data_IF_443173215694
#
_entry.id   IF_443173215694
#
_cell.length_a   1.000
_cell.length_b   1.000
_cell.length_c   1.000
_cell.angle_alpha   90.00
_cell.angle_beta   90.00
_cell.angle_gamma   90.00
#
_symmetry.space_group_name_H-M   'P 1'
#
loop_
_entity.id
_entity.type
_entity.pdbx_description
1 polymer ?
#
# COMPACT_ATOMS: atom_id res chain seq x y z
N UNK A 1 -33.03 22.59 16.83
CA UNK A 1 -32.15 21.74 15.83
C UNK A 1 -30.92 21.23 15.79
N UNK A 2 -30.95 19.86 16.18
CA UNK A 2 -28.93 19.74 15.83
C UNK A 2 -28.66 19.83 14.81
N UNK A 3 -27.67 20.76 14.73
CA UNK A 3 -26.40 20.93 13.90
C UNK A 3 -25.84 19.67 13.31
N UNK A 4 -26.42 18.83 12.49
CA UNK A 4 -25.54 17.57 12.14
C UNK A 4 -24.28 17.98 11.60
N UNK A 5 -23.20 17.31 12.40
CA UNK A 5 -21.60 18.09 12.20
C UNK A 5 -21.33 17.39 10.72
N UNK A 6 -21.21 18.09 9.29
CA UNK A 6 -20.64 17.68 8.31
C UNK A 6 -19.40 16.59 7.97
N UNK A 7 -19.43 15.51 8.63
CA UNK A 7 -18.65 14.12 8.46
C UNK A 7 -17.53 14.74 7.60
N UNK A 8 -16.59 15.45 7.27
CA UNK A 8 -15.84 15.70 5.73
C UNK A 8 -15.18 14.61 5.72
N UNK A 9 -15.86 13.94 4.06
CA UNK A 9 -15.18 13.06 3.68
C UNK A 9 -14.20 13.27 2.49
N UNK A 10 -13.44 12.62 1.99
CA UNK A 10 -12.13 12.38 1.05
C UNK A 10 -11.82 10.91 0.44
N UNK A 11 -11.96 11.36 -0.98
CA UNK A 11 -11.68 10.34 -1.63
C UNK A 11 -10.17 10.82 -2.83
N UNK A 12 -9.44 9.16 -2.27
CA UNK A 12 -8.24 9.36 -2.87
C UNK A 12 -8.40 8.45 -4.03
N UNK A 13 -6.96 8.68 -4.98
CA UNK A 13 -6.89 7.94 -5.86
C UNK A 13 -5.17 7.51 -5.69
N UNK A 14 -4.25 6.71 -6.01
CA UNK A 14 -3.25 6.94 -6.56
C UNK A 14 -2.61 5.40 -6.98
N UNK A 15 -2.25 6.06 -8.26
CA UNK A 15 -1.59 4.62 -9.06
C UNK A 15 -0.07 4.72 -9.88
N UNK A 16 0.57 3.71 -8.74
CA UNK A 16 1.88 4.06 -9.61
C UNK A 16 2.18 2.68 -10.09
N UNK A 17 3.21 2.66 -11.60
CA UNK A 17 3.92 2.07 -12.11
C UNK A 17 5.50 1.50 -11.93
N UNK A 18 5.87 0.56 -11.91
CA UNK A 18 7.63 0.79 -12.06
C UNK A 18 7.62 -0.76 -12.78
N UNK A 19 8.94 -1.24 -13.62
CA UNK A 19 9.47 -1.79 -14.22
C UNK A 19 10.42 -2.56 -13.44
N UNK A 20 11.00 -3.71 -13.21
CA UNK A 20 11.93 -4.76 -12.86
C UNK A 20 12.83 -5.56 -13.39
N UNK A 21 14.02 -5.70 -13.31
CA UNK A 21 14.28 -6.73 -14.47
C UNK A 21 14.65 -8.13 -13.08
N UNK A 22 12.92 -8.40 -13.01
CA UNK A 22 12.87 -10.03 -12.50
C UNK A 22 11.54 -10.35 -13.37
N UNK A 23 11.80 -11.83 -13.12
CA UNK A 23 10.40 -12.62 -13.56
C UNK A 23 9.34 -12.44 -13.30
N UNK A 24 7.67 -12.60 -14.21
CA UNK A 24 7.00 -12.42 -13.18
C UNK A 24 6.44 -13.12 -12.12
N UNK A 25 7.10 -14.77 -12.23
CA UNK A 25 6.99 -15.60 -10.63
C UNK A 25 7.86 -14.68 -9.54
N UNK A 26 9.10 -14.59 -9.99
CA UNK A 26 9.78 -13.79 -8.60
C UNK A 26 9.10 -12.32 -7.79
N UNK A 27 8.48 -11.46 -8.52
CA UNK A 27 7.34 -10.49 -8.84
C UNK A 27 6.36 -10.86 -7.90
N UNK A 28 5.73 -11.88 -8.63
CA UNK A 28 4.44 -12.30 -7.81
C UNK A 28 4.81 -12.57 -6.49
N UNK A 29 6.07 -13.80 -6.34
CA UNK A 29 6.11 -13.66 -4.71
C UNK A 29 6.26 -12.68 -3.90
N UNK A 30 6.87 -11.80 -4.47
CA UNK A 30 7.20 -10.28 -3.37
C UNK A 30 5.60 -10.00 -3.04
N UNK A 31 4.89 -10.46 -4.36
CA UNK A 31 3.55 -9.40 -3.96
C UNK A 31 2.73 -10.78 -2.71
N UNK A 32 2.77 -11.92 -2.57
CA UNK A 32 2.58 -12.98 -1.77
C UNK A 32 3.05 -13.16 -0.70
N UNK A 33 4.32 -12.62 -0.42
CA UNK A 33 4.91 -12.33 0.71
C UNK A 33 4.96 -11.19 1.55
N UNK A 34 3.51 -10.93 2.29
CA UNK A 34 3.09 -9.74 2.82
C UNK A 34 4.09 -9.63 3.81
N UNK A 35 4.55 -10.05 4.92
CA UNK A 35 5.92 -9.39 5.67
C UNK A 35 6.63 -8.72 4.97
N UNK A 36 7.25 -9.45 3.73
CA UNK A 36 8.78 -8.45 3.06
C UNK A 36 8.20 -7.31 2.07
N UNK A 37 6.68 -7.76 1.19
CA UNK A 37 5.61 -6.56 0.94
C UNK A 37 6.05 -5.25 1.64
N UNK A 38 5.42 -5.58 3.37
CA UNK A 38 4.88 -4.85 3.90
C UNK A 38 6.23 -3.68 4.75
N UNK A 39 7.20 -4.59 4.51
CA UNK A 39 8.66 -3.77 4.79
C UNK A 39 8.87 -2.81 3.94
N UNK A 40 8.32 -2.83 2.44
CA UNK A 40 8.49 -1.88 1.75
C UNK A 40 7.44 -0.63 1.59
N UNK A 41 6.48 -0.75 2.66
CA UNK A 41 5.93 0.51 2.20
C UNK A 41 5.92 1.49 4.05
N UNK A 42 6.71 2.57 3.81
CA UNK A 42 6.65 3.70 5.08
C UNK A 42 5.81 3.85 6.01
N UNK A 43 5.94 3.95 7.03
CA UNK A 43 4.94 4.50 8.16
C UNK A 43 3.92 3.07 8.32
N UNK A 44 4.32 1.73 7.81
CA UNK A 44 3.51 1.24 8.03
C UNK A 44 4.25 0.43 9.20
N UNK A 45 3.51 -0.09 10.15
CA UNK A 45 3.70 -1.20 11.68
C UNK A 45 3.52 -1.98 12.18
N UNK A 46 3.46 -2.86 12.96
CA UNK A 46 2.52 -3.82 13.25
C UNK A 46 2.01 -4.89 12.43
N UNK A 47 2.65 -4.93 11.19
CA UNK A 47 2.01 -5.89 10.27
C UNK A 47 1.27 -7.32 11.04
N UNK A 48 0.85 -8.00 10.83
CA UNK A 48 0.56 -9.20 11.53
C UNK A 48 -0.81 -9.93 10.70
N UNK A 49 -0.03 -11.22 10.42
CA UNK A 49 -0.93 -11.87 9.55
C UNK A 49 -2.30 -12.83 10.41
N UNK A 50 -3.34 -12.24 10.46
CA UNK A 50 -4.48 -13.24 11.01
C UNK A 50 -4.76 -14.17 10.41
N UNK A 51 -4.81 -14.27 9.22
CA UNK A 51 -5.31 -16.11 8.29
C UNK A 51 -4.54 -15.41 6.71
N UNK A 52 -3.57 -16.20 7.07
CA UNK A 52 -2.81 -16.38 5.88
C UNK A 52 -3.78 -16.44 4.52
N UNK A 53 -3.53 -15.53 3.40
CA UNK A 53 -3.74 -15.23 1.87
C UNK A 53 -5.69 -14.67 2.26
N UNK A 54 -5.73 -14.45 3.76
CA UNK A 54 -7.34 -13.93 3.24
C UNK A 54 -7.17 -12.42 4.78
N UNK A 55 -6.43 -12.23 5.23
CA UNK A 55 -6.60 -11.35 6.61
C UNK A 55 -5.18 -11.37 7.04
N UNK A 56 -5.28 -9.72 7.24
CA UNK A 56 -4.12 -9.26 7.47
C UNK A 56 -4.27 -8.07 8.26
N UNK A 57 -3.47 -7.54 9.02
CA UNK A 57 -4.02 -5.87 10.22
C UNK A 57 -1.87 -5.36 9.65
N UNK A 58 -2.53 -4.36 10.05
CA UNK A 58 -1.18 -3.39 10.05
C UNK A 58 -1.31 -1.79 11.24
N UNK A 59 -0.56 -1.05 11.48
CA UNK A 59 -0.88 -0.17 11.86
C UNK A 59 -0.28 1.03 10.84
N UNK A 60 -0.68 2.27 10.53
CA UNK A 60 -0.15 2.99 9.55
C UNK A 60 -0.15 4.50 10.53
N UNK A 61 1.05 4.73 10.87
CA UNK A 61 1.57 6.13 11.96
C UNK A 61 2.45 6.66 11.14
N UNK A 62 1.62 8.19 11.31
CA UNK A 62 2.34 8.96 10.26
C UNK A 62 1.94 10.29 11.13
N UNK A 63 2.91 11.53 10.77
CA UNK A 63 2.41 13.00 11.42
C UNK A 63 2.57 14.11 10.16
N UNK A 64 1.82 14.61 10.15
CA UNK A 64 1.05 15.32 9.30
C UNK A 64 1.04 16.97 9.77
N UNK A 65 1.80 17.34 9.69
CA UNK A 65 1.85 18.70 10.40
C UNK A 65 2.27 18.69 12.04
N UNK A 66 1.29 19.32 12.49
CA UNK A 66 1.09 19.23 14.21
C UNK A 66 0.13 17.92 14.63
N UNK A 67 -0.08 17.35 13.53
CA UNK A 67 -0.92 15.72 13.78
C UNK A 67 -0.27 15.00 13.43
N UNK A 68 -0.14 13.91 14.32
CA UNK A 68 -0.15 13.25 14.89
C UNK A 68 -0.89 11.73 14.58
N UNK A 69 -0.78 11.09 13.37
CA UNK A 69 -1.70 10.01 13.03
C UNK A 69 -1.11 8.36 13.47
N UNK A 70 -1.87 7.81 14.18
CA UNK A 70 -2.09 6.05 14.22
C UNK A 70 -3.34 5.59 13.65
N UNK A 71 -3.13 4.73 12.76
CA UNK A 71 -4.93 4.11 12.06
C UNK A 71 -4.64 2.92 12.25
N UNK A 72 -4.90 1.88 12.99
CA UNK A 72 -5.08 0.32 12.61
C UNK A 72 -5.79 0.07 11.54
N UNK A 73 -5.57 -0.56 10.80
CA UNK A 73 -6.24 -0.91 9.28
C UNK A 73 -6.09 -2.36 9.59
N UNK A 74 -7.27 -3.01 8.98
CA UNK A 74 -7.71 -4.43 8.90
C UNK A 74 -7.50 -4.64 7.03
N UNK A 75 -6.86 -5.42 6.25
CA UNK A 75 -6.99 -5.55 5.12
C UNK A 75 -7.52 -7.07 4.61
N UNK A 76 -8.18 -7.41 3.91
CA UNK A 76 -8.78 -8.54 3.84
C UNK A 76 -8.72 -8.73 2.25
N UNK A 77 -8.14 -9.84 2.35
CA UNK A 77 -8.02 -10.10 0.11
C UNK A 77 -9.16 -10.57 -0.64
N UNK A 78 -9.46 -9.69 -1.35
CA UNK A 78 -10.95 -10.27 -2.08
C UNK A 78 -10.68 -11.47 -3.08
N UNK A 79 -9.71 -11.06 -3.94
CA UNK A 79 -9.33 -12.00 -4.86
C UNK A 79 -7.80 -12.43 -5.42
N UNK A 80 -7.31 -13.35 -5.78
CA UNK A 80 -6.11 -13.76 -6.11
C UNK A 80 -6.54 -14.39 -7.42
N UNK A 81 -5.41 -13.47 -8.12
CA UNK A 81 -5.62 -14.31 -9.88
C UNK A 81 -4.32 -14.81 -9.89
N UNK A 82 -3.64 -15.63 -9.78
CA UNK A 82 -2.14 -16.24 -9.92
C UNK A 82 -1.97 -16.40 -11.28
N UNK A 83 -0.35 -15.89 -11.66
CA UNK A 83 0.21 -14.99 -10.71
C UNK A 83 0.54 -13.36 -11.24
N UNK A 84 -0.74 -13.07 -11.69
CA UNK A 84 -1.30 -11.78 -12.57
C UNK A 84 -1.97 -10.66 -11.08
N UNK A 85 -2.31 -11.11 -10.63
CA UNK A 85 -3.72 -9.67 -9.99
C UNK A 85 -3.66 -10.45 -7.98
N UNK A 86 -4.04 -9.47 -7.48
CA UNK A 86 -4.27 -9.75 -6.14
C UNK A 86 -5.27 -8.26 -5.97
N UNK A 87 -6.26 -8.43 -5.15
CA UNK A 87 -7.02 -7.32 -4.69
C UNK A 87 -7.55 -7.26 -3.25
N UNK A 88 -7.63 -6.44 -3.08
CA UNK A 88 -7.60 -6.23 -1.32
C UNK A 88 -8.73 -5.08 -1.01
N UNK A 89 -9.91 -5.38 -0.14
CA UNK A 89 -10.08 -4.22 0.85
C UNK A 89 -9.40 -3.87 2.07
N UNK A 90 -9.47 -2.66 2.12
CA UNK A 90 -8.87 -1.75 2.90
C UNK A 90 -10.04 -1.48 4.25
N UNK A 91 -9.38 -1.13 5.41
CA UNK A 91 -10.87 -0.88 6.26
C UNK A 91 -9.91 -0.06 7.59
N UNK A 92 -10.11 0.69 8.00
CA UNK A 92 -9.22 1.36 9.57
C UNK A 92 -9.95 2.46 10.20
N UNK A 93 -9.82 2.71 11.46
CA UNK A 93 -10.00 3.40 11.99
C UNK A 93 -9.61 3.95 13.50
N UNK A 94 -9.01 5.44 13.55
CA UNK A 94 -8.47 5.47 14.98
C UNK A 94 -9.55 5.77 15.95
N UNK A 95 -9.44 5.11 17.36
CA UNK A 95 -10.26 5.87 18.63
C UNK A 95 -10.77 6.73 18.91
N UNK A 96 -9.61 7.62 18.75
CA UNK A 96 -9.16 9.56 18.71
C UNK A 96 -10.22 10.25 17.37
N UNK A 97 -10.87 8.95 16.63
CA UNK A 97 -11.51 10.17 15.41
C UNK A 97 -11.01 10.67 14.80
N UNK A 98 -9.61 10.50 14.68
CA UNK A 98 -8.90 11.33 13.39
C UNK A 98 -8.87 11.02 12.29
N UNK A 99 -9.32 9.54 11.99
CA UNK A 99 -9.54 9.49 10.91
C UNK A 99 -10.45 7.54 11.06
N UNK A 100 -11.01 7.98 9.72
CA UNK A 100 -12.14 6.24 9.26
C UNK A 100 -11.52 6.20 7.82
N UNK A 101 -11.52 5.00 7.82
CA UNK A 101 -10.58 4.92 6.16
C UNK A 101 -11.18 3.89 5.74
N UNK A 102 -11.94 3.47 4.32
CA UNK A 102 -11.92 2.47 3.81
C UNK A 102 -12.04 2.33 2.29
N UNK A 103 -11.56 1.05 1.99
CA UNK A 103 -11.21 1.88 0.41
C UNK A 103 -10.17 0.26 -0.22
N UNK A 104 -10.11 -0.05 -1.30
CA UNK A 104 -9.43 -1.19 -2.08
C UNK A 104 -7.33 -0.95 -2.79
N UNK A 105 -6.85 -1.81 -2.26
CA UNK A 105 -5.66 -1.99 -2.91
C UNK A 105 -5.27 -2.88 -4.17
N UNK A 106 -5.25 -2.56 -5.63
CA UNK A 106 -4.66 -3.69 -6.69
C UNK A 106 -3.43 -3.52 -6.64
N UNK A 107 -2.73 -4.97 -6.96
CA UNK A 107 -1.66 -5.10 -7.67
C UNK A 107 -1.62 -6.09 -8.61
N UNK A 108 -1.11 -5.32 -9.52
CA UNK A 108 -0.79 -6.35 -11.10
C UNK A 108 0.44 -6.34 -11.76
N UNK A 109 0.44 -7.74 -11.55
CA UNK A 109 2.18 -8.00 -12.35
C UNK A 109 2.30 -8.80 -13.66
N UNK A 110 2.76 -7.79 -14.41
CA UNK A 110 2.61 -8.59 -16.28
C UNK A 110 4.08 -8.46 -16.51
N UNK A 111 4.43 -9.57 -17.47
CA UNK A 111 5.50 -9.67 -18.18
C UNK A 111 5.60 -8.80 -19.28
N UNK A 112 6.89 -8.21 -19.06
CA UNK A 112 7.08 -7.53 -20.54
C UNK A 112 7.20 -8.47 -21.49
N UNK A 113 7.26 -7.36 -22.98
CA UNK A 113 7.43 -8.12 -24.78
C UNK A 113 8.96 -8.63 -24.34
N UNK A 114 8.77 -9.71 -24.26
CA UNK A 114 10.58 -9.69 -24.82
C UNK A 114 10.89 -11.41 -23.75
N UNK A 115 10.30 -11.50 -22.98
CA UNK A 115 10.23 -12.63 -22.37
C UNK A 115 10.40 -12.63 -20.62
N UNK A 116 10.42 -13.75 -19.73
CA UNK A 116 10.04 -13.38 -18.46
C UNK A 116 11.12 -13.38 -17.37
N UNK A 117 12.13 -12.57 -18.24
CA UNK A 117 13.20 -11.58 -17.21
C UNK A 117 13.01 -9.97 -16.83
N UNK A 118 11.70 -9.80 -17.15
CA UNK A 118 11.10 -8.25 -17.02
C UNK A 118 9.90 -8.69 -16.75
N UNK A 119 9.59 -7.53 -15.79
CA UNK A 119 7.79 -7.56 -15.31
C UNK A 119 7.47 -5.68 -14.45
N UNK A 120 6.27 -5.51 -15.32
CA UNK A 120 5.85 -4.13 -15.31
C UNK A 120 4.91 -4.70 -13.60
N UNK A 121 4.81 -4.04 -12.87
CA UNK A 121 3.78 -3.89 -11.75
C UNK A 121 3.50 -2.89 -11.32
N UNK A 122 1.90 -2.81 -11.27
CA UNK A 122 1.28 -1.95 -11.08
C UNK A 122 0.48 -1.88 -9.86
N UNK A 123 -0.03 -0.69 -9.07
CA UNK A 123 -0.43 -0.87 -8.04
C UNK A 123 -1.56 0.56 -7.62
N UNK A 124 -2.52 0.16 -7.63
CA UNK A 124 -3.50 1.09 -7.29
C UNK A 124 -4.34 0.99 -6.01
N UNK A 125 -4.48 2.18 -5.37
CA UNK A 125 -4.98 2.34 -4.15
C UNK A 125 -6.21 3.19 -4.31
N UNK A 126 -7.57 2.81 -3.70
CA UNK A 126 -8.56 4.23 -4.12
C UNK A 126 -9.23 4.02 -2.27
N UNK A 127 -9.22 4.97 -1.65
CA UNK A 127 -9.64 4.90 -0.32
C UNK A 127 -10.87 6.29 -0.34
N UNK A 128 -11.59 5.99 0.54
CA UNK A 128 -12.62 7.04 1.20
C UNK A 128 -11.78 7.44 2.45
N UNK A 129 -11.54 8.58 2.64
CA UNK A 129 -10.94 9.06 4.28
C UNK A 129 -12.65 10.08 4.27
N UNK A 130 -12.81 9.58 6.02
CA UNK A 130 -13.42 10.45 6.43
C UNK A 130 -12.69 11.38 8.25
N UNK A 131 -13.87 12.15 8.62
CA UNK A 131 -12.87 12.45 9.76
C UNK A 131 -12.17 14.10 10.08
N UNK A 132 -11.77 14.45 10.82
CA UNK A 132 -10.71 15.10 11.01
C UNK A 132 -9.15 15.46 10.11
N UNK A 133 -9.01 14.51 9.56
CA UNK A 133 -8.21 14.15 8.18
C UNK A 133 -8.83 14.80 7.39
N UNK A 134 -10.25 14.07 6.75
CA UNK A 134 -10.46 14.50 5.58
C UNK A 134 -10.49 16.64 6.00
N UNK A 135 -10.94 16.45 6.49
CA UNK A 135 -10.69 18.35 6.83
C UNK A 135 -9.30 19.14 6.35
N UNK A 136 -8.56 18.19 6.36
CA UNK A 136 -7.07 19.00 5.83
C UNK A 136 -7.55 18.87 4.26
N UNK A 137 -8.33 18.46 3.84
CA UNK A 137 -8.96 19.08 1.96
C UNK A 137 -8.11 17.75 1.29
N UNK A 138 -8.13 17.81 -0.51
CA UNK A 138 -7.79 16.85 -1.05
C UNK A 138 -5.99 16.87 -1.43
N UNK A 139 -5.40 18.02 -1.51
CA UNK A 139 -4.70 18.34 -2.28
C UNK A 139 -3.37 17.72 -1.03
N UNK A 140 -2.78 17.89 0.13
CA UNK A 140 -2.08 17.81 0.88
C UNK A 140 -2.20 16.28 1.52
N UNK A 141 -3.55 16.13 1.43
CA UNK A 141 -3.86 14.01 1.46
C UNK A 141 -2.63 13.47 0.42
N UNK A 142 -3.64 14.21 -0.97
CA UNK A 142 -3.10 13.16 -2.21
C UNK A 142 -1.23 13.51 -2.24
N UNK A 143 -0.43 14.56 -1.73
CA UNK A 143 0.92 14.47 -1.85
C UNK A 143 1.07 13.57 -1.29
N UNK A 144 0.57 13.48 0.42
CA UNK A 144 0.94 13.06 1.21
C UNK A 144 1.06 11.43 0.39
N UNK A 145 0.14 10.77 0.19
CA UNK A 145 -0.40 9.30 -0.25
C UNK A 145 0.60 9.29 -1.45
N UNK A 146 0.50 9.71 -1.90
CA UNK A 146 1.73 9.91 -3.43
C UNK A 146 3.31 9.78 -2.82
N UNK A 147 3.80 10.60 -2.17
CA UNK A 147 5.13 10.59 -1.43
C UNK A 147 5.51 8.91 -0.44
N UNK A 148 3.98 8.37 -0.03
CA UNK A 148 4.39 7.20 0.42
C UNK A 148 4.41 5.78 -0.73
N UNK A 149 3.49 6.14 -1.54
CA UNK A 149 3.40 5.04 -2.51
C UNK A 149 4.61 4.97 -3.37
N UNK A 150 5.23 6.32 -3.85
CA UNK A 150 6.66 6.75 -4.44
C UNK A 150 7.67 6.11 -3.59
N UNK A 151 8.10 5.98 -2.29
CA UNK A 151 8.72 5.54 -1.60
C UNK A 151 8.89 3.67 -1.26
N UNK A 152 7.32 3.61 -0.91
CA UNK A 152 6.96 2.06 -1.94
C UNK A 152 7.55 1.51 -2.94
N UNK A 153 7.36 1.93 -3.97
CA UNK A 153 7.49 1.15 -5.18
C UNK A 153 8.55 1.17 -5.71
N UNK A 154 9.86 2.73 -5.00
CA UNK A 154 11.10 2.65 -5.09
C UNK A 154 11.91 0.81 -4.29
N UNK A 155 11.43 0.85 -3.31
CA UNK A 155 11.75 -0.48 -2.25
C UNK A 155 11.36 -1.39 -2.85
N UNK A 156 10.25 -1.24 -3.71
CA UNK A 156 9.84 -2.64 -4.25
C UNK A 156 10.80 -3.09 -5.41
N UNK A 157 11.21 -2.11 -6.08
CA UNK A 157 11.98 -1.84 -6.88
C UNK A 157 13.56 -2.44 -6.57
N UNK A 158 13.95 -2.02 -5.39
CA UNK A 158 15.06 -2.32 -5.10
C UNK A 158 15.03 -4.10 -4.36
N UNK A 159 13.67 -4.61 -3.92
CA UNK A 159 14.02 -5.63 -3.08
C UNK A 159 14.00 -6.58 -4.97
N UNK A 160 13.69 -6.29 -5.80
CA UNK A 160 13.35 -7.53 -6.85
C UNK A 160 14.49 -7.11 -7.69
N UNK A 161 15.28 -6.03 -8.16
CA UNK A 161 16.27 -5.82 -9.15
C UNK A 161 17.45 -6.81 -8.28
N UNK A 162 18.40 -7.46 -8.87
CA UNK A 162 19.52 -8.28 -9.07
C UNK A 162 20.62 -7.65 -7.90
N UNK A 163 20.79 -7.64 -6.71
CA UNK A 163 21.59 -6.65 -5.77
C UNK A 163 23.14 -6.90 -6.70
N UNK A 164 23.78 -6.30 -6.53
CA UNK A 164 25.16 -6.16 -7.40
C UNK A 164 25.64 -7.00 -5.62
N UNK A 165 26.40 -8.20 -6.11
CA UNK A 165 26.85 -9.24 -5.30
C UNK A 165 28.27 -8.52 -4.10
N UNK A 166 28.29 -8.24 -3.28
CA UNK A 166 28.84 -7.35 -2.51
C UNK A 166 30.01 -8.41 -2.57
N UNK A 167 31.33 -8.48 -3.20
CA UNK A 167 31.85 -9.32 -3.82
C UNK A 167 32.35 -10.39 -2.69
N UNK A 168 32.32 -11.55 -2.86
CA UNK A 168 33.67 -12.80 -1.97
C UNK A 168 35.20 -11.58 -2.20
N UNK A 169 35.25 -11.39 -0.78
CA UNK A 169 36.88 -10.84 -0.37
C UNK A 169 37.18 -12.11 0.42
N UNK A 170 37.79 -12.72 -0.72
CA UNK A 170 39.03 -13.59 0.13
C UNK A 170 39.97 -13.68 0.62
#
# INVERSE_FOLDING_TARGET
MPRWREVSRLLLEVNKETHVQASQQAAWALLRDVPRLGGCIPKVTDLATVEADRRYTAVVADKLGPFGLSVPVQIDIESIEAPRRILAHLSGNDSKGAARVRGTLEAIAESTAGGDTATTLQFTMKLEVLGRLAALGAAPMRRRADDIFSEFVKRVRTELEPQPSAGARA
#
